data_IF_647484836810
#
_entry.id   IF_647484836810
#
_cell.length_a   1.000
_cell.length_b   1.000
_cell.length_c   1.000
_cell.angle_alpha   90.00
_cell.angle_beta   90.00
_cell.angle_gamma   90.00
#
_symmetry.space_group_name_H-M   'P 1'
#
loop_
_entity.id
_entity.type
_entity.pdbx_description
1 polymer ?
#
# COMPACT_ATOMS: atom_id res chain seq x y z
N UNK A 1 -30.13 -19.33 -22.72
CA UNK A 1 -29.85 -18.91 -22.22
C UNK A 1 -28.77 -17.66 -23.02
N UNK A 2 -28.66 -16.94 -24.11
CA UNK A 2 -27.21 -16.78 -24.67
C UNK A 2 -26.71 -15.59 -24.60
N UNK A 3 -25.34 -16.09 -23.66
CA UNK A 3 -24.51 -15.03 -23.31
C UNK A 3 -23.57 -14.55 -24.27
N UNK A 4 -23.67 -12.98 -24.72
CA UNK A 4 -23.13 -12.60 -25.96
C UNK A 4 -21.56 -12.05 -25.70
N UNK A 5 -20.54 -12.63 -26.37
CA UNK A 5 -19.52 -12.43 -26.03
C UNK A 5 -18.78 -11.25 -26.03
N UNK A 6 -19.93 -9.97 -26.06
CA UNK A 6 -19.69 -8.54 -25.79
C UNK A 6 -20.09 -8.17 -24.55
N UNK A 7 -20.49 -8.94 -23.97
CA UNK A 7 -21.02 -8.74 -22.48
C UNK A 7 -19.54 -9.53 -21.36
N UNK A 8 -18.74 -10.01 -21.75
CA UNK A 8 -17.63 -10.41 -21.19
C UNK A 8 -16.39 -10.26 -21.42
N UNK A 9 -16.73 -9.12 -22.27
CA UNK A 9 -15.84 -7.78 -22.79
C UNK A 9 -15.84 -6.79 -22.18
N UNK A 10 -17.10 -6.17 -21.72
CA UNK A 10 -16.94 -5.36 -21.33
C UNK A 10 -17.21 -5.22 -19.44
N UNK A 11 -16.88 -6.59 -18.95
CA UNK A 11 -16.89 -7.18 -17.40
C UNK A 11 -15.05 -6.82 -17.12
N UNK A 12 -14.24 -7.09 -18.35
CA UNK A 12 -13.22 -6.60 -17.80
C UNK A 12 -12.31 -5.42 -17.85
N UNK A 13 -13.09 -4.44 -18.75
CA UNK A 13 -12.76 -2.88 -18.55
C UNK A 13 -13.09 -2.01 -17.49
N UNK A 14 -14.08 -2.79 -16.83
CA UNK A 14 -14.20 -2.01 -15.06
C UNK A 14 -13.30 -2.33 -14.27
N UNK A 15 -12.78 -3.55 -14.02
CA UNK A 15 -11.59 -3.97 -13.47
C UNK A 15 -10.34 -2.76 -12.79
N UNK A 16 -9.83 -2.23 -14.06
CA UNK A 16 -8.71 -1.19 -14.15
C UNK A 16 -8.87 0.12 -13.95
N UNK A 17 -10.01 0.42 -13.46
CA UNK A 17 -10.13 2.24 -13.42
C UNK A 17 -10.51 2.89 -11.88
N UNK A 18 -9.71 2.48 -11.19
CA UNK A 18 -9.82 3.11 -9.83
C UNK A 18 -8.59 3.57 -8.77
N UNK A 19 -7.18 3.44 -9.39
CA UNK A 19 -6.13 4.07 -8.79
C UNK A 19 -5.76 5.60 -8.86
N UNK A 20 -6.64 6.02 -8.11
CA UNK A 20 -6.51 7.55 -8.28
C UNK A 20 -5.89 7.94 -7.37
N UNK A 21 -4.61 7.62 -7.48
CA UNK A 21 -3.06 8.35 -6.67
C UNK A 21 -3.55 9.88 -6.27
N UNK A 22 -4.42 9.96 -5.32
CA UNK A 22 -4.13 11.83 -4.47
C UNK A 22 -2.52 12.40 -4.48
N UNK A 23 -2.42 13.09 -5.24
CA UNK A 23 -0.82 13.91 -5.85
C UNK A 23 -0.84 14.96 -4.35
N UNK A 24 -0.30 14.82 -3.22
CA UNK A 24 0.13 15.34 -2.13
C UNK A 24 1.16 16.24 -2.81
N UNK A 25 0.89 17.78 -2.47
CA UNK A 25 2.01 18.88 -2.70
C UNK A 25 3.13 18.38 -2.11
N UNK A 26 4.03 18.88 -3.17
CA UNK A 26 5.72 18.68 -2.35
C UNK A 26 5.81 19.06 -0.94
N UNK A 27 6.40 18.89 0.26
CA UNK A 27 6.47 19.06 1.22
C UNK A 27 8.27 19.76 1.17
N UNK A 28 8.21 20.87 1.54
CA UNK A 28 8.75 21.55 1.57
C UNK A 28 10.80 21.09 1.67
N UNK A 29 11.58 21.29 0.71
CA UNK A 29 12.48 20.35 0.34
C UNK A 29 13.77 20.92 1.32
N UNK A 30 13.51 21.28 2.51
CA UNK A 30 14.55 21.83 3.47
C UNK A 30 15.58 20.23 3.47
N UNK A 31 16.84 20.00 3.77
CA UNK A 31 17.54 18.27 3.96
C UNK A 31 16.62 17.41 3.72
N UNK A 32 15.91 16.77 3.31
CA UNK A 32 14.53 15.77 4.06
C UNK A 32 15.71 14.40 4.18
N UNK A 33 16.48 14.20 5.35
CA UNK A 33 16.93 12.86 6.05
C UNK A 33 16.09 11.95 6.92
N UNK A 34 14.50 12.24 7.01
CA UNK A 34 14.34 11.72 8.01
C UNK A 34 12.74 11.20 7.35
N UNK A 35 12.44 10.04 7.06
CA UNK A 35 11.51 8.97 6.69
C UNK A 35 10.62 8.89 8.29
N UNK A 36 9.34 8.79 8.54
CA UNK A 36 8.62 8.43 9.33
C UNK A 36 7.38 7.56 8.47
N UNK A 37 7.43 6.42 9.17
CA UNK A 37 6.29 5.22 8.21
C UNK A 37 5.21 4.52 9.59
N UNK A 38 4.00 4.43 9.24
CA UNK A 38 3.00 3.72 9.81
C UNK A 38 2.51 2.42 8.69
N UNK A 39 2.94 1.13 9.15
CA UNK A 39 2.36 -0.32 8.46
C UNK A 39 1.17 -0.31 9.24
N UNK A 40 0.30 -0.87 8.69
CA UNK A 40 -1.30 -1.01 8.67
C UNK A 40 -1.09 -2.50 8.90
N UNK A 41 -1.39 -3.05 9.53
CA UNK A 41 -1.09 -4.75 9.43
C UNK A 41 0.03 -5.66 9.93
N UNK A 42 -0.04 -5.74 11.28
CA UNK A 42 1.45 -7.04 11.52
C UNK A 42 1.07 -8.61 10.95
N UNK A 43 0.65 -8.96 9.77
CA UNK A 43 0.39 -10.15 8.96
C UNK A 43 1.91 -10.21 7.97
N UNK A 44 2.32 -11.32 7.29
CA UNK A 44 3.46 -11.55 6.61
C UNK A 44 3.71 -9.90 6.24
N UNK A 45 3.17 -9.77 5.33
CA UNK A 45 3.47 -8.85 4.40
C UNK A 45 3.91 -7.34 5.35
N UNK A 46 3.21 -7.38 6.46
CA UNK A 46 3.47 -6.04 7.08
C UNK A 46 5.12 -5.99 7.92
N UNK A 47 5.02 -7.45 8.86
CA UNK A 47 6.74 -7.55 9.31
C UNK A 47 7.62 -7.29 8.06
N UNK A 48 7.53 -8.27 6.83
CA UNK A 48 8.55 -8.01 6.21
C UNK A 48 8.61 -6.38 5.10
N UNK A 49 7.66 -6.38 5.43
CA UNK A 49 8.08 -4.45 5.09
C UNK A 49 8.89 -4.10 5.96
N UNK A 50 8.26 -4.16 7.51
CA UNK A 50 9.11 -3.47 8.39
C UNK A 50 10.91 -3.94 8.37
N UNK A 51 11.00 -5.38 8.17
CA UNK A 51 12.50 -6.07 7.94
C UNK A 51 12.97 -5.06 6.46
N UNK A 52 12.41 -4.70 5.53
CA UNK A 52 13.16 -4.45 4.71
C UNK A 52 13.59 -2.69 4.72
N UNK A 53 12.38 -1.98 5.70
CA UNK A 53 12.43 -0.75 5.93
C UNK A 53 13.97 -0.49 6.86
N UNK A 54 13.92 -1.41 7.73
CA UNK A 54 14.91 -1.87 8.71
C UNK A 54 16.60 -1.93 7.82
N UNK A 55 16.34 -2.83 6.84
CA UNK A 55 17.86 -3.10 6.03
C UNK A 55 18.33 -1.95 5.34
N UNK A 56 17.00 -1.36 5.06
CA UNK A 56 17.29 0.24 4.45
C UNK A 56 17.34 1.13 5.08
N UNK A 57 17.46 0.95 6.52
CA UNK A 57 17.94 1.89 7.44
C UNK A 57 16.81 3.46 8.23
N UNK A 58 15.85 2.39 7.78
CA UNK A 58 14.42 3.44 7.68
C UNK A 58 14.35 2.88 8.95
N UNK A 59 14.49 2.88 10.45
CA UNK A 59 14.13 2.61 11.30
C UNK A 59 12.59 3.71 12.52
N UNK A 60 12.81 4.25 12.01
CA UNK A 60 11.10 5.52 12.70
C UNK A 60 10.13 5.14 11.81
N UNK A 61 9.47 3.93 12.31
CA UNK A 61 8.34 3.43 11.69
C UNK A 61 7.65 2.59 13.00
N UNK A 62 6.13 2.60 12.98
CA UNK A 62 5.07 2.37 14.24
C UNK A 62 4.46 1.14 12.74
N UNK A 63 4.26 0.28 13.77
CA UNK A 63 3.13 -0.85 12.85
C UNK A 63 1.94 -0.88 13.90
N UNK A 64 0.98 -1.16 13.39
CA UNK A 64 -0.67 -0.86 14.29
C UNK A 64 -1.40 -2.26 13.09
N UNK A 65 -1.77 -3.16 14.42
CA UNK A 65 -2.46 -4.18 14.18
C UNK A 65 -3.86 -3.89 15.12
N UNK A 66 -4.77 -4.83 14.04
CA UNK A 66 -6.12 -4.51 14.94
C UNK A 66 -6.17 -5.33 16.06
N UNK A 67 -5.85 -6.81 15.71
CA UNK A 67 -5.52 -7.99 16.43
C UNK A 67 -4.83 -7.90 17.62
N UNK A 68 -4.52 -8.71 18.82
CA UNK A 68 -4.00 -8.28 20.34
C UNK A 68 -2.69 -9.24 19.85
N UNK A 69 -2.86 -10.13 18.58
CA UNK A 69 -1.54 -10.77 17.95
C UNK A 69 -0.65 -10.56 16.84
N UNK A 70 0.36 -10.97 16.57
CA UNK A 70 1.11 -11.02 15.41
C UNK A 70 1.12 -11.82 14.09
N UNK A 71 1.37 -12.14 13.18
CA UNK A 71 1.03 -13.16 11.96
C UNK A 71 0.04 -13.33 10.92
#
# INVERSE_FOLDING_TARGET
MKQSPAQLLTVLTAFFTAAEAATLPPRDKGTCKKTKVAILGAGVAGIAAAQNLTQAKITDFLIVEHNDYIG
#
